data_IF_273335298090
#
_entry.id   IF_273335298090
#
_cell.length_a   1.000
_cell.length_b   1.000
_cell.length_c   1.000
_cell.angle_alpha   90.00
_cell.angle_beta   90.00
_cell.angle_gamma   90.00
#
_symmetry.space_group_name_H-M   'P 1'
#
loop_
_entity.id
_entity.type
_entity.pdbx_description
1 polymer ?
#
# COMPACT_ATOMS: atom_id res chain seq x y z
N UNK A 1 4.72 47.11 -13.16
CA UNK A 1 4.01 47.18 -11.98
C UNK A 1 2.60 46.69 -12.51
N UNK A 2 1.95 45.36 -12.65
CA UNK A 2 0.84 45.26 -13.08
C UNK A 2 -0.24 45.20 -11.92
N UNK A 3 -1.18 46.33 -12.58
CA UNK A 3 -2.15 47.08 -12.04
C UNK A 3 -3.00 45.75 -11.77
N UNK A 4 -3.54 44.69 -12.45
CA UNK A 4 -4.95 44.19 -11.74
C UNK A 4 -4.39 43.30 -10.47
N UNK A 5 -2.86 43.04 -10.40
CA UNK A 5 -2.57 42.39 -9.22
C UNK A 5 -2.17 43.06 -8.21
N UNK A 6 -1.79 44.50 -8.18
CA UNK A 6 -1.70 45.36 -6.62
C UNK A 6 -3.26 45.26 -6.48
N UNK A 7 -4.23 45.34 -7.32
CA UNK A 7 -5.52 45.03 -7.25
C UNK A 7 -5.92 44.11 -6.73
N UNK A 8 -5.89 43.28 -6.99
CA UNK A 8 -6.10 41.77 -6.14
C UNK A 8 -4.98 41.34 -4.96
N UNK A 9 -3.96 41.62 -4.64
CA UNK A 9 -3.26 41.68 -3.40
C UNK A 9 -3.62 42.76 -2.18
N UNK A 10 -4.42 44.09 -2.61
CA UNK A 10 -5.56 45.02 -2.12
C UNK A 10 -6.51 44.59 -1.26
N UNK A 11 -7.07 43.52 -2.25
CA UNK A 11 -8.40 43.12 -1.53
C UNK A 11 -8.03 41.53 -0.78
N UNK A 12 -6.99 40.95 -0.68
CA UNK A 12 -6.68 39.42 0.04
C UNK A 12 -7.75 39.31 1.31
N UNK A 13 -7.85 40.84 1.94
CA UNK A 13 -8.45 40.98 3.79
C UNK A 13 -10.18 40.72 3.00
N UNK A 14 -10.70 40.71 1.92
CA UNK A 14 -12.05 40.80 1.88
C UNK A 14 -12.91 38.84 1.75
N UNK A 15 -13.93 38.85 1.98
CA UNK A 15 -14.32 37.44 1.68
C UNK A 15 -14.16 37.38 0.00
N UNK A 16 -14.72 36.01 -0.15
CA UNK A 16 -14.61 35.39 -1.48
C UNK A 16 -15.65 35.91 -2.57
N UNK A 17 -16.66 36.77 -1.59
CA UNK A 17 -18.12 37.28 -2.27
C UNK A 17 -17.37 38.45 -2.98
N UNK A 18 -17.14 39.41 -2.19
CA UNK A 18 -16.71 40.71 -2.09
C UNK A 18 -15.46 40.74 -3.11
N UNK A 19 -14.43 39.63 -2.75
CA UNK A 19 -13.67 39.55 -3.80
C UNK A 19 -13.99 39.69 -5.13
N UNK A 20 -14.92 38.82 -5.52
CA UNK A 20 -15.57 38.77 -6.96
C UNK A 20 -16.32 39.57 -7.54
N UNK A 21 -17.25 40.05 -6.57
CA UNK A 21 -17.48 41.55 -7.16
C UNK A 21 -16.89 42.80 -7.30
N UNK A 22 -15.31 42.69 -6.39
CA UNK A 22 -14.64 43.67 -7.11
C UNK A 22 -13.49 43.83 -8.25
N UNK A 23 -13.55 42.55 -8.46
CA UNK A 23 -12.87 41.86 -9.86
C UNK A 23 -13.61 42.01 -10.82
N UNK A 24 -15.12 41.99 -11.05
CA UNK A 24 -16.05 41.57 -12.03
C UNK A 24 -15.81 42.38 -13.00
N UNK A 25 -14.98 43.29 -13.48
CA UNK A 25 -14.49 44.28 -14.51
C UNK A 25 -14.17 43.46 -15.15
N UNK A 26 -12.88 42.34 -14.42
CA UNK A 26 -12.24 41.73 -15.29
C UNK A 26 -11.98 40.77 -16.06
N UNK A 27 -11.70 40.67 -17.41
CA UNK A 27 -12.12 39.00 -17.80
C UNK A 27 -11.84 37.84 -17.16
N UNK A 28 -11.92 36.69 -16.93
CA UNK A 28 -12.41 35.62 -16.46
C UNK A 28 -10.63 35.35 -16.42
N UNK A 29 -10.11 34.84 -17.81
CA UNK A 29 -8.56 35.14 -17.74
C UNK A 29 -7.98 35.96 -17.02
N UNK A 30 -8.01 36.89 -17.00
CA UNK A 30 -6.98 37.92 -15.87
C UNK A 30 -7.31 37.65 -14.44
N UNK A 31 -8.71 37.40 -14.34
CA UNK A 31 -8.80 36.91 -12.49
C UNK A 31 -8.32 35.42 -12.08
N UNK A 32 -8.42 34.93 -12.85
CA UNK A 32 -7.45 33.27 -12.93
C UNK A 32 -6.05 33.15 -12.94
N UNK A 33 -5.35 34.80 -13.73
CA UNK A 33 -3.76 35.22 -13.40
C UNK A 33 -3.16 35.50 -12.63
N UNK A 34 -3.95 36.51 -12.01
CA UNK A 34 -3.47 37.36 -11.10
C UNK A 34 -3.64 36.75 -9.69
N UNK A 35 -4.90 35.38 -9.90
CA UNK A 35 -5.16 34.27 -8.54
C UNK A 35 -4.50 33.84 -8.68
N UNK A 36 -3.45 33.44 -9.82
CA UNK A 36 -2.30 32.38 -9.55
C UNK A 36 -1.24 32.23 -9.19
N UNK A 37 -0.75 33.63 -9.33
CA UNK A 37 0.36 34.86 -9.30
C UNK A 37 0.67 35.10 -7.76
N UNK A 38 -0.55 35.08 -7.01
CA UNK A 38 -0.44 35.43 -6.00
C UNK A 38 -0.51 33.88 -5.13
N UNK A 39 -1.57 32.93 -5.14
CA UNK A 39 -1.37 31.53 -5.03
C UNK A 39 0.27 31.41 -4.77
N UNK A 40 0.83 31.63 -6.13
CA UNK A 40 2.40 30.98 -6.12
C UNK A 40 3.28 31.72 -4.98
N UNK A 41 3.40 33.00 -5.07
CA UNK A 41 3.99 33.90 -3.84
C UNK A 41 3.47 33.50 -2.80
N UNK A 42 2.18 33.68 -2.27
CA UNK A 42 1.74 32.69 -0.77
C UNK A 42 2.85 31.31 -0.81
N UNK A 43 2.62 30.76 -1.38
CA UNK A 43 3.04 29.28 -1.03
C UNK A 43 4.87 29.29 -0.95
N UNK A 44 5.74 29.88 -2.28
CA UNK A 44 6.57 30.58 -1.78
C UNK A 44 6.73 30.85 -0.61
N UNK A 45 6.46 31.89 -0.26
CA UNK A 45 7.10 32.80 1.32
C UNK A 45 6.63 31.70 2.52
N UNK A 46 5.13 30.76 2.45
CA UNK A 46 5.44 29.86 3.66
C UNK A 46 6.56 28.94 3.51
N UNK A 47 6.89 28.34 2.08
CA UNK A 47 8.09 27.51 2.19
C UNK A 47 9.31 27.92 2.38
N UNK A 48 9.63 29.53 2.28
CA UNK A 48 10.70 30.14 2.55
C UNK A 48 11.07 30.17 4.41
N UNK A 49 9.56 31.19 5.00
CA UNK A 49 9.07 30.49 6.19
C UNK A 49 9.39 29.42 6.95
N UNK A 50 9.59 28.19 6.13
CA UNK A 50 9.73 26.60 6.87
C UNK A 50 10.86 26.32 6.77
N UNK A 51 11.69 26.54 5.79
CA UNK A 51 13.20 26.34 5.29
C UNK A 51 13.41 27.13 6.38
N UNK A 52 13.55 28.27 6.87
CA UNK A 52 13.95 29.29 7.93
C UNK A 52 15.35 29.34 7.73
N UNK A 53 15.88 29.57 6.47
CA UNK A 53 17.30 29.38 5.65
C UNK A 53 18.14 27.79 6.01
N UNK A 54 17.60 27.00 6.43
CA UNK A 54 18.30 25.84 6.46
C UNK A 54 18.21 25.11 5.04
N UNK A 55 19.51 24.41 4.83
CA UNK A 55 19.04 23.11 3.18
C UNK A 55 18.12 22.29 3.59
N UNK A 56 17.57 21.92 2.40
CA UNK A 56 16.37 21.14 1.97
C UNK A 56 16.28 19.73 2.16
N UNK A 57 18.24 19.05 1.27
CA UNK A 57 18.50 17.95 1.99
C UNK A 57 19.06 17.70 3.05
N UNK A 58 19.68 18.39 3.79
CA UNK A 58 20.36 18.33 4.75
C UNK A 58 19.05 18.19 5.73
N UNK A 59 18.23 18.68 6.05
CA UNK A 59 17.02 18.53 6.52
C UNK A 59 16.42 17.07 6.56
N UNK A 60 16.11 16.56 5.67
CA UNK A 60 15.99 15.73 4.95
C UNK A 60 16.61 14.33 5.45
N UNK A 61 18.14 14.59 5.71
CA UNK A 61 18.84 13.39 5.92
C UNK A 61 19.18 13.11 7.61
N UNK A 62 18.85 15.11 8.16
CA UNK A 62 19.02 14.78 9.72
C UNK A 62 18.07 14.79 10.35
N UNK A 63 16.54 15.20 10.19
CA UNK A 63 15.31 14.93 10.46
C UNK A 63 14.05 14.81 9.41
N UNK A 64 13.94 13.38 9.30
CA UNK A 64 13.23 13.13 8.55
C UNK A 64 11.74 13.47 8.80
N UNK A 65 11.32 13.29 10.11
CA UNK A 65 10.38 13.68 10.32
C UNK A 65 9.48 15.40 10.23
N UNK A 66 10.19 16.44 9.84
CA UNK A 66 9.91 17.71 9.68
C UNK A 66 9.17 17.46 8.59
N UNK A 67 9.21 16.08 7.31
CA UNK A 67 8.63 16.29 5.99
C UNK A 67 7.00 15.58 6.40
N UNK A 68 7.41 14.96 7.41
CA UNK A 68 5.87 13.92 7.51
C UNK A 68 4.97 14.47 8.18
N UNK A 69 3.51 14.55 6.97
CA UNK A 69 2.65 16.19 7.43
C UNK A 69 2.93 17.38 6.56
N UNK A 70 3.67 17.68 5.83
CA UNK A 70 4.57 18.80 5.52
C UNK A 70 4.58 18.61 3.75
N UNK A 71 3.50 18.44 2.94
CA UNK A 71 3.74 18.68 1.71
C UNK A 71 4.16 19.35 0.83
N UNK A 72 4.69 20.58 2.01
CA UNK A 72 5.15 21.78 1.08
C UNK A 72 6.62 21.85 1.19
N UNK A 73 7.03 20.80 2.15
CA UNK A 73 8.37 20.75 2.08
C UNK A 73 9.10 19.46 1.40
N UNK A 74 8.10 18.48 1.23
CA UNK A 74 7.77 17.46 0.32
C UNK A 74 8.08 17.44 -0.70
N UNK A 75 6.93 18.44 -1.48
CA UNK A 75 7.06 18.82 -2.65
C UNK A 75 7.92 19.52 -3.60
N UNK A 76 8.86 20.41 -2.56
CA UNK A 76 10.49 21.44 -3.32
C UNK A 76 10.99 20.32 -2.48
N UNK A 77 11.40 18.96 -2.05
CA UNK A 77 12.62 18.59 -2.14
C UNK A 77 12.42 17.57 -2.94
N UNK A 78 11.26 16.81 -3.81
CA UNK A 78 11.26 16.74 -4.89
C UNK A 78 11.34 17.24 -5.92
N UNK A 79 11.08 18.51 -6.09
CA UNK A 79 11.18 19.27 -7.32
C UNK A 79 9.66 19.46 -8.11
N UNK A 80 8.46 18.83 -7.37
CA UNK A 80 7.06 19.09 -7.62
C UNK A 80 6.64 20.76 -7.80
N UNK A 81 5.49 20.99 -8.38
CA UNK A 81 5.06 22.25 -8.04
C UNK A 81 4.61 22.87 -7.13
N UNK A 82 4.89 24.06 -6.45
CA UNK A 82 4.36 24.60 -5.51
C UNK A 82 2.80 24.56 -5.05
N UNK A 83 1.83 24.21 -6.20
CA UNK A 83 0.35 24.54 -6.70
C UNK A 83 -0.02 23.29 -7.01
N UNK A 84 -1.04 22.79 -6.35
CA UNK A 84 -1.49 21.70 -7.28
C UNK A 84 -2.33 21.66 -8.73
N UNK A 85 -2.44 23.42 -9.44
CA UNK A 85 -2.93 23.68 -10.88
C UNK A 85 -2.18 23.49 -11.37
N UNK A 86 -1.10 23.89 -11.06
CA UNK A 86 0.34 24.07 -11.70
C UNK A 86 0.92 22.87 -12.45
N UNK A 87 1.00 21.79 -11.16
CA UNK A 87 1.21 20.30 -11.51
C UNK A 87 0.32 19.88 -12.83
N UNK A 88 -0.74 20.03 -12.05
CA UNK A 88 -1.96 18.85 -12.59
C UNK A 88 -2.27 19.81 -14.44
N UNK A 89 -1.87 21.36 -14.40
CA UNK A 89 -1.42 21.59 -16.32
C UNK A 89 -0.20 20.87 -17.01
N UNK A 90 0.87 20.92 -16.05
CA UNK A 90 1.59 20.23 -16.46
C UNK A 90 1.79 18.49 -16.92
N UNK A 91 1.13 17.87 -15.83
CA UNK A 91 0.62 16.48 -16.12
C UNK A 91 0.00 16.77 -16.62
N UNK A 92 -1.25 17.18 -16.94
CA UNK A 92 -2.13 16.89 -18.65
C UNK A 92 -1.48 17.63 -19.94
N UNK A 93 -0.66 17.83 -19.85
CA UNK A 93 0.52 18.75 -20.96
C UNK A 93 1.03 17.30 -21.43
N UNK A 94 2.24 16.93 -20.73
CA UNK A 94 2.90 15.82 -20.79
C UNK A 94 1.79 14.84 -20.92
N UNK A 95 1.10 14.58 -20.47
CA UNK A 95 0.27 13.28 -20.72
C UNK A 95 -0.95 13.07 -21.96
N UNK A 96 -0.75 14.06 -23.04
CA UNK A 96 -1.56 14.53 -23.90
C UNK A 96 -2.84 14.73 -23.34
N UNK A 97 -3.17 15.21 -22.39
CA UNK A 97 -4.67 15.51 -21.64
C UNK A 97 -5.43 14.22 -20.82
N UNK A 98 -4.91 13.29 -21.17
CA UNK A 98 -5.30 11.93 -20.61
C UNK A 98 -4.92 12.05 -18.95
N UNK A 99 -4.38 12.41 -18.60
CA UNK A 99 -4.36 12.67 -16.64
C UNK A 99 -4.76 14.26 -16.24
N UNK A 100 -5.53 14.13 -15.54
CA UNK A 100 -5.77 15.87 -15.20
C UNK A 100 -5.12 16.36 -13.78
N UNK A 101 -4.51 15.23 -13.32
CA UNK A 101 -3.45 15.43 -11.38
C UNK A 101 -2.13 14.67 -11.60
N UNK A 102 -1.51 14.76 -10.42
CA UNK A 102 -0.09 14.35 -10.30
C UNK A 102 -0.39 12.93 -9.52
N UNK A 103 -1.21 13.31 -8.56
CA UNK A 103 -1.80 12.23 -7.41
C UNK A 103 -2.45 10.96 -8.18
N UNK A 104 -3.44 11.30 -9.04
CA UNK A 104 -4.11 10.23 -9.71
C UNK A 104 -3.65 9.31 -10.56
N UNK A 105 -2.42 9.86 -11.06
CA UNK A 105 -1.07 9.56 -11.92
C UNK A 105 -0.34 8.57 -11.26
N UNK A 106 0.21 8.90 -10.03
CA UNK A 106 1.10 8.29 -9.31
C UNK A 106 0.34 7.39 -8.79
N UNK A 107 -1.12 7.28 -8.21
CA UNK A 107 -2.05 6.29 -7.67
C UNK A 107 -2.22 4.87 -8.56
N UNK A 108 -2.31 5.25 -9.92
CA UNK A 108 -2.80 4.07 -10.93
C UNK A 108 -1.38 3.62 -11.48
N UNK A 109 -0.38 4.24 -11.25
CA UNK A 109 0.86 3.55 -11.74
C UNK A 109 1.01 2.96 -10.39
N UNK A 110 1.45 3.04 -8.92
CA UNK A 110 1.68 2.47 -7.91
C UNK A 110 0.76 1.09 -7.76
N UNK A 111 -0.44 1.31 -8.63
CA UNK A 111 -1.48 0.06 -8.96
C UNK A 111 -1.54 -0.71 -9.77
N UNK A 112 -0.70 -0.07 -10.47
CA UNK A 112 -0.74 -0.81 -11.83
C UNK A 112 -0.53 -2.46 -11.93
N UNK A 113 -0.94 -2.90 -11.07
CA UNK A 113 -0.67 -4.81 -10.72
C UNK A 113 -2.00 -4.82 -10.39
N UNK A 114 -3.10 -3.87 -10.00
CA UNK A 114 -4.51 -4.54 -9.59
C UNK A 114 -5.49 -4.75 -10.61
N UNK A 115 -5.13 -4.64 -12.01
CA UNK A 115 -6.11 -5.40 -13.18
C UNK A 115 -6.69 -4.11 -13.38
N UNK A 116 -6.74 -3.28 -13.46
CA UNK A 116 -7.27 -1.82 -14.30
C UNK A 116 -6.05 -1.28 -14.70
N UNK A 117 -5.41 -1.94 -15.96
CA UNK A 117 -4.34 -1.07 -16.39
C UNK A 117 -4.98 0.15 -17.17
N UNK A 118 -4.36 1.01 -16.96
CA UNK A 118 -4.90 2.35 -17.61
C UNK A 118 -4.26 2.59 -19.05
N UNK A 119 -4.19 3.06 -19.96
CA UNK A 119 -3.42 3.71 -20.92
C UNK A 119 -2.45 4.88 -19.99
N UNK A 120 -1.37 4.42 -20.60
CA UNK A 120 -0.41 5.60 -19.59
C UNK A 120 0.73 5.41 -20.77
N UNK A 121 1.44 6.89 -21.27
CA UNK A 121 2.73 6.94 -22.26
C UNK A 121 3.84 6.82 -21.85
N UNK A 122 4.59 6.99 -22.47
CA UNK A 122 6.55 6.47 -21.63
C UNK A 122 6.47 7.65 -20.57
N UNK A 123 6.25 8.84 -21.33
CA UNK A 123 6.53 10.43 -20.61
C UNK A 123 6.12 10.50 -19.83
N UNK A 124 4.67 9.79 -19.35
CA UNK A 124 4.00 9.65 -17.79
C UNK A 124 5.00 8.94 -16.92
N UNK A 125 5.27 7.35 -17.51
CA UNK A 125 6.31 6.87 -16.95
C UNK A 125 7.41 7.46 -16.53
N UNK A 126 8.33 8.10 -17.32
CA UNK A 126 9.55 9.12 -17.09
C UNK A 126 9.13 10.06 -16.01
N UNK A 127 7.96 10.56 -16.13
CA UNK A 127 7.39 11.86 -15.26
C UNK A 127 7.47 11.46 -14.06
N UNK A 128 6.86 10.41 -13.66
CA UNK A 128 6.37 9.99 -12.37
C UNK A 128 8.13 8.78 -11.70
N UNK A 129 8.95 8.96 -12.24
CA UNK A 129 10.13 8.19 -12.16
C UNK A 129 11.07 9.19 -11.49
N UNK A 130 10.94 10.69 -12.27
CA UNK A 130 10.92 11.89 -11.69
C UNK A 130 10.42 12.62 -10.28
N UNK A 131 9.70 11.86 -9.95
CA UNK A 131 8.92 12.42 -8.59
C UNK A 131 7.74 13.52 -9.10
N UNK A 132 7.76 13.50 -10.29
CA UNK A 132 6.71 14.61 -10.85
C UNK A 132 7.51 15.52 -10.78
N UNK A 133 8.44 15.79 -11.31
CA UNK A 133 9.47 16.86 -11.37
C UNK A 133 8.69 18.36 -12.16
N UNK A 134 8.68 19.55 -11.62
CA UNK A 134 7.85 20.58 -12.55
C UNK A 134 8.75 21.07 -13.34
N UNK A 135 8.17 21.07 -14.71
CA UNK A 135 8.69 21.50 -15.77
C UNK A 135 7.89 22.91 -16.24
N UNK A 136 8.55 23.99 -16.32
CA UNK A 136 7.83 25.47 -16.72
C UNK A 136 8.99 26.38 -16.79
N UNK A 137 8.50 26.66 -18.29
CA UNK A 137 9.88 27.51 -18.73
C UNK A 137 10.97 27.04 -18.78
N UNK A 138 11.46 25.91 -18.31
CA UNK A 138 13.12 25.27 -18.36
C UNK A 138 13.33 25.14 -19.52
N UNK A 139 15.23 25.65 -19.82
CA UNK A 139 15.59 24.75 -20.92
C UNK A 139 15.41 22.79 -20.86
N UNK A 140 15.72 22.69 -19.72
CA UNK A 140 15.25 21.20 -19.40
C UNK A 140 14.26 20.21 -20.09
N UNK A 141 14.21 19.35 -20.55
CA UNK A 141 13.79 18.60 -21.29
C UNK A 141 13.22 17.48 -20.37
N UNK A 142 11.93 16.94 -20.24
CA UNK A 142 11.86 15.66 -19.15
C UNK A 142 12.98 14.70 -19.57
N UNK A 143 13.27 14.40 -20.62
CA UNK A 143 14.40 13.43 -20.99
C UNK A 143 15.94 13.78 -19.89
N UNK A 144 16.31 15.02 -20.00
CA UNK A 144 17.53 15.59 -19.65
C UNK A 144 16.97 15.25 -17.69
N UNK A 145 15.91 15.17 -17.17
CA UNK A 145 15.86 15.03 -16.02
C UNK A 145 15.76 13.70 -15.56
N UNK A 146 14.89 13.14 -16.44
CA UNK A 146 15.18 11.20 -16.37
C UNK A 146 16.31 11.02 -16.32
N UNK A 147 17.46 11.30 -17.55
CA UNK A 147 18.41 10.49 -17.57
C UNK A 147 19.68 10.97 -16.02
N UNK A 148 19.46 12.43 -15.49
CA UNK A 148 19.83 12.96 -14.42
C UNK A 148 19.57 12.45 -13.14
N UNK A 149 18.77 11.92 -12.86
CA UNK A 149 17.38 11.32 -11.91
C UNK A 149 18.26 9.72 -11.35
N UNK A 150 18.43 9.40 -13.13
CA UNK A 150 19.44 8.14 -13.09
C UNK A 150 20.40 7.89 -12.42
N UNK A 151 21.41 9.07 -13.13
CA UNK A 151 22.45 9.17 -12.44
C UNK A 151 22.44 9.62 -10.86
N UNK A 152 21.85 10.48 -10.45
CA UNK A 152 22.15 10.81 -9.08
C UNK A 152 21.66 9.84 -8.16
N UNK A 153 20.59 8.47 -8.63
CA UNK A 153 20.43 7.45 -8.12
C UNK A 153 21.18 6.53 -8.25
N UNK A 154 22.51 6.14 -9.59
CA UNK A 154 23.72 5.44 -9.57
C UNK A 154 24.73 5.95 -8.65
N UNK A 155 24.81 7.26 -8.64
CA UNK A 155 25.85 7.43 -7.49
C UNK A 155 25.68 7.00 -5.92
N UNK A 156 24.34 7.56 -5.82
CA UNK A 156 23.78 7.77 -4.53
C UNK A 156 23.94 8.99 -3.92
N UNK A 157 23.96 9.65 -4.18
CA UNK A 157 24.21 11.38 -4.00
C UNK A 157 22.93 11.67 -2.81
N UNK A 158 23.44 12.57 -2.19
CA UNK A 158 22.67 13.34 -0.92
C UNK A 158 20.83 13.13 -1.44
N UNK A 159 21.44 14.12 -2.32
CA UNK A 159 19.81 14.73 -3.08
C UNK A 159 19.20 13.28 -3.11
N UNK A 160 19.51 12.37 -3.76
CA UNK A 160 18.76 10.99 -4.27
C UNK A 160 18.78 10.18 -2.80
N UNK A 161 19.36 10.21 -1.51
CA UNK A 161 19.06 9.90 -0.83
C UNK A 161 17.96 10.40 0.57
N UNK A 162 17.98 11.57 0.36
CA UNK A 162 17.19 12.55 0.76
C UNK A 162 15.67 12.25 0.45
N UNK A 163 15.68 12.81 -1.04
CA UNK A 163 14.07 11.91 -2.25
C UNK A 163 13.21 10.81 -1.77
N UNK A 164 14.30 10.14 -1.66
CA UNK A 164 14.63 8.82 -0.68
C UNK A 164 13.55 8.59 0.33
N UNK A 165 14.08 9.09 1.55
CA UNK A 165 13.70 9.31 2.89
C UNK A 165 12.02 9.85 2.56
N UNK A 166 11.85 11.00 2.24
CA UNK A 166 10.86 11.64 2.03
C UNK A 166 9.27 10.95 1.54
N UNK A 167 9.52 10.48 0.41
CA UNK A 167 8.47 9.68 -0.43
C UNK A 167 7.79 9.09 0.78
N UNK A 168 6.48 9.48 -0.22
CA UNK A 168 5.61 8.51 0.25
C UNK A 168 5.35 7.05 -0.20
N UNK A 169 4.67 5.90 0.31
CA UNK A 169 5.02 5.08 -0.45
C UNK A 169 3.98 4.31 -1.87
N UNK A 170 3.09 5.10 -2.17
CA UNK A 170 2.69 5.65 -3.43
C UNK A 170 3.65 6.37 -4.29
N UNK A 171 4.29 7.23 -4.07
CA UNK A 171 5.30 7.28 -5.25
C UNK A 171 6.29 6.58 -5.03
N UNK A 172 6.97 5.75 -3.96
CA UNK A 172 7.80 5.15 -3.86
C UNK A 172 7.41 3.49 -5.01
N UNK A 173 5.99 3.02 -4.52
CA UNK A 173 5.88 2.11 -5.15
C UNK A 173 5.97 2.34 -7.32
N UNK A 174 5.12 3.46 -7.16
CA UNK A 174 5.02 3.98 -8.64
C UNK A 174 6.05 4.42 -9.41
N UNK A 175 7.56 5.19 -8.57
CA UNK A 175 8.60 5.14 -8.92
C UNK A 175 9.18 3.65 -9.65
N UNK A 176 9.12 2.22 -8.43
CA UNK A 176 9.52 1.18 -9.03
C UNK A 176 8.54 0.65 -10.02
N UNK A 177 7.72 0.93 -10.41
CA UNK A 177 6.88 0.36 -11.23
C UNK A 177 7.29 1.09 -12.92
N UNK A 178 7.37 2.46 -12.81
CA UNK A 178 8.00 3.13 -13.51
C UNK A 178 9.40 2.46 -13.98
N UNK A 179 10.30 1.92 -13.45
CA UNK A 179 11.44 1.72 -13.71
C UNK A 179 11.59 0.73 -14.08
N UNK A 180 10.16 -0.62 -14.03
CA UNK A 180 10.30 -1.64 -14.69
C UNK A 180 9.55 -1.49 -16.09
N UNK A 181 8.53 -0.59 -16.40
CA UNK A 181 8.20 -0.59 -17.24
C UNK A 181 8.84 0.31 -18.75
N UNK A 182 9.51 1.24 -18.23
CA UNK A 182 10.37 2.33 -18.87
C UNK A 182 11.40 1.42 -19.86
N UNK A 183 11.71 0.37 -19.22
CA UNK A 183 13.01 0.04 -19.64
C UNK A 183 12.54 -1.21 -20.77
N UNK A 184 11.52 -1.52 -20.61
CA UNK A 184 10.26 -2.31 -21.67
C UNK A 184 10.21 -1.17 -22.45
N UNK A 185 9.37 0.17 -22.47
CA UNK A 185 8.68 0.84 -23.40
C UNK A 185 9.73 1.51 -24.11
N UNK A 186 10.86 1.92 -23.79
CA UNK A 186 12.23 2.32 -24.82
C UNK A 186 12.36 1.31 -25.93
N UNK A 187 11.76 0.12 -26.10
CA UNK A 187 12.66 -0.80 -27.16
C UNK A 187 11.51 -0.50 -27.91
N UNK A 188 10.24 -0.38 -27.26
CA UNK A 188 9.32 -0.07 -28.71
C UNK A 188 9.80 1.02 -29.81
N UNK A 189 8.92 0.64 -30.90
CA UNK A 189 9.34 1.34 -32.24
C UNK A 189 8.46 2.25 -31.93
N UNK A 190 7.81 3.85 -32.79
CA UNK A 190 7.14 4.51 -32.88
C UNK A 190 6.11 4.40 -32.92
N UNK A 191 5.61 3.14 -34.13
CA UNK A 191 4.78 3.05 -34.74
C UNK A 191 3.73 2.12 -33.73
N UNK A 192 4.79 1.24 -32.50
CA UNK A 192 3.79 0.75 -31.69
C UNK A 192 3.65 1.84 -30.49
N UNK A 193 4.32 2.65 -30.21
CA UNK A 193 3.76 3.52 -29.42
C UNK A 193 2.67 4.14 -29.86
N UNK A 194 2.72 4.53 -31.21
CA UNK A 194 1.50 5.66 -31.62
C UNK A 194 0.07 4.24 -32.34
N UNK A 195 -0.15 3.47 -31.51
CA UNK A 195 -1.57 2.50 -31.44
C UNK A 195 -2.50 2.82 -31.12
N UNK A 196 -3.57 2.59 -31.61
CA UNK A 196 -4.51 2.69 -30.97
C UNK A 196 -4.71 2.42 -29.58
N UNK A 197 -5.65 3.10 -28.74
CA UNK A 197 -5.58 2.97 -27.07
C UNK A 197 -6.03 1.25 -26.53
N UNK A 198 -6.72 0.50 -27.30
CA UNK A 198 -7.11 -0.79 -27.03
C UNK A 198 -5.61 -1.78 -27.72
N UNK A 199 -4.90 -1.65 -28.53
CA UNK A 199 -4.12 -2.54 -28.78
C UNK A 199 -2.66 -1.98 -27.97
N UNK A 200 -2.54 -0.50 -27.75
CA UNK A 200 -1.60 0.02 -27.07
C UNK A 200 -1.92 -0.78 -25.60
N UNK A 201 -2.63 -0.96 -24.81
CA UNK A 201 -3.05 -1.53 -23.34
C UNK A 201 -2.40 -2.65 -23.72
N UNK A 202 -2.76 -3.96 -24.46
CA UNK A 202 -2.46 -4.99 -24.57
C UNK A 202 -0.53 -5.13 -24.86
N UNK A 203 -0.26 -4.42 -25.43
CA UNK A 203 1.28 -4.11 -25.62
C UNK A 203 2.22 -3.73 -24.30
N UNK A 204 0.95 -2.85 -23.49
CA UNK A 204 1.59 -2.59 -22.00
C UNK A 204 1.48 -3.88 -21.40
N UNK A 205 0.46 -4.64 -21.13
CA UNK A 205 0.30 -6.06 -20.34
C UNK A 205 1.62 -6.73 -20.69
N UNK A 206 1.43 -7.16 -21.86
CA UNK A 206 2.65 -7.78 -22.67
C UNK A 206 4.11 -7.17 -21.84
N UNK A 207 4.69 -6.11 -21.79
CA UNK A 207 5.66 -5.39 -21.67
C UNK A 207 5.70 -5.44 -20.09
N UNK A 208 4.84 -5.62 -19.09
CA UNK A 208 4.33 -5.69 -17.61
C UNK A 208 4.83 -6.66 -17.35
N UNK A 209 4.42 -7.95 -18.01
CA UNK A 209 4.44 -9.58 -17.57
C UNK A 209 5.95 -9.82 -18.28
N UNK A 210 6.50 -9.03 -19.35
CA UNK A 210 8.26 -9.45 -19.32
C UNK A 210 8.77 -8.67 -18.38
N UNK A 211 9.02 -7.41 -17.93
CA UNK A 211 9.80 -6.76 -17.09
C UNK A 211 9.86 -6.32 -15.60
N UNK A 212 8.58 -6.52 -15.24
CA UNK A 212 8.50 -7.03 -13.61
C UNK A 212 8.60 -8.35 -12.96
N UNK A 213 9.08 -8.17 -11.91
CA UNK A 213 9.48 -9.72 -11.12
C UNK A 213 8.33 -10.51 -11.76
N UNK A 214 8.59 -12.00 -11.40
CA UNK A 214 7.27 -12.96 -11.17
C UNK A 214 6.62 -12.80 -9.57
N UNK A 215 5.65 -13.18 -9.72
CA UNK A 215 4.94 -13.57 -8.52
C UNK A 215 5.98 -14.68 -7.67
N UNK A 216 5.43 -14.63 -6.43
CA UNK A 216 5.90 -15.61 -5.49
C UNK A 216 5.72 -17.18 -5.86
N UNK A 217 6.33 -18.11 -5.63
CA UNK A 217 6.14 -19.01 -6.26
C UNK A 217 4.73 -20.23 -5.79
N UNK A 218 4.46 -19.60 -4.16
CA UNK A 218 3.12 -20.07 -3.58
C UNK A 218 1.71 -19.03 -4.53
N UNK A 219 1.76 -17.82 -5.21
CA UNK A 219 0.85 -17.21 -5.82
C UNK A 219 0.76 -17.67 -6.76
N UNK A 220 1.99 -18.12 -7.87
CA UNK A 220 2.01 -18.37 -9.20
C UNK A 220 2.01 -20.15 -9.10
N UNK A 221 1.44 -20.76 -8.03
CA UNK A 221 1.05 -21.99 -7.90
C UNK A 221 -0.11 -22.30 -8.24
N UNK A 222 -0.90 -21.11 -7.09
CA UNK A 222 -2.06 -21.27 -7.21
C UNK A 222 -2.74 -20.28 -8.04
N UNK A 223 -2.15 -19.46 -9.01
CA UNK A 223 -3.17 -18.92 -10.27
C UNK A 223 -2.62 -20.11 -11.09
N UNK A 224 -2.22 -20.39 -11.26
CA UNK A 224 -1.83 -21.76 -12.52
C UNK A 224 -2.67 -23.02 -12.23
N UNK A 225 -2.82 -22.93 -10.68
CA UNK A 225 -3.95 -24.50 -10.72
C UNK A 225 -4.94 -23.75 -10.48
N UNK A 226 -5.51 -22.56 -10.78
CA UNK A 226 -6.46 -21.96 -10.47
C UNK A 226 -7.14 -22.51 -9.06
N UNK A 227 -6.42 -22.78 -8.11
CA UNK A 227 -6.20 -23.66 -6.78
C UNK A 227 -7.33 -22.59 -5.61
N UNK A 228 -7.86 -22.92 -5.00
CA UNK A 228 -8.12 -22.33 -3.86
C UNK A 228 -7.47 -22.47 -2.42
N UNK A 229 -7.08 -20.92 -1.99
CA UNK A 229 -6.00 -20.77 -0.81
C UNK A 229 -6.68 -20.20 0.75
N UNK A 230 -6.06 -20.51 1.44
CA UNK A 230 -6.34 -19.31 2.41
C UNK A 230 -6.73 -20.86 3.96
N UNK A 231 -6.95 -20.42 5.10
CA UNK A 231 -7.47 -21.42 6.23
C UNK A 231 -8.41 -21.87 6.23
N UNK A 232 -8.68 -22.66 7.50
CA UNK A 232 -9.85 -23.13 8.33
C UNK A 232 -10.05 -21.82 9.29
N UNK A 233 -10.98 -21.70 9.66
CA UNK A 233 -11.53 -20.55 11.00
C UNK A 233 -12.07 -21.18 11.77
N UNK A 234 -11.98 -21.02 12.89
CA UNK A 234 -12.96 -21.41 13.95
C UNK A 234 -13.22 -19.64 14.66
N UNK A 235 -14.56 -19.55 15.49
CA UNK A 235 -14.69 -18.61 16.48
C UNK A 235 -14.31 -19.25 17.74
N UNK A 236 -13.93 -18.29 19.16
CA UNK A 236 -13.98 -18.40 20.00
C UNK A 236 -15.24 -19.09 20.55
N UNK A 237 -15.30 -19.49 21.64
CA UNK A 237 -17.14 -20.36 22.26
C UNK A 237 -17.64 -18.88 22.56
N UNK A 238 -17.20 -17.63 22.74
CA UNK A 238 -17.90 -16.60 23.52
C UNK A 238 -18.18 -15.82 22.36
N UNK A 239 -17.30 -15.99 21.34
CA UNK A 239 -17.70 -15.11 20.05
C UNK A 239 -18.87 -15.90 19.53
N UNK A 240 -18.46 -17.41 19.20
CA UNK A 240 -20.23 -18.28 18.99
C UNK A 240 -21.29 -17.71 19.89
N UNK A 241 -21.03 -17.56 21.15
CA UNK A 241 -22.41 -17.38 22.22
C UNK A 241 -22.98 -15.87 21.72
N UNK A 242 -21.91 -15.21 21.33
CA UNK A 242 -22.27 -13.84 21.97
C UNK A 242 -22.73 -13.25 20.30
N UNK A 243 -22.11 -13.62 18.88
CA UNK A 243 -22.10 -12.79 17.73
C UNK A 243 -22.47 -14.05 16.70
N UNK A 244 -22.48 -15.55 17.31
CA UNK A 244 -22.78 -16.78 16.23
C UNK A 244 -23.93 -16.55 15.07
N UNK A 245 -25.23 -15.63 15.72
CA UNK A 245 -26.46 -15.31 14.76
C UNK A 245 -25.88 -14.43 13.45
N UNK A 246 -25.08 -13.48 13.66
CA UNK A 246 -25.17 -12.22 13.03
C UNK A 246 -23.55 -12.31 12.68
N UNK A 247 -22.71 -13.65 12.77
CA UNK A 247 -20.97 -13.52 12.27
C UNK A 247 -20.70 -12.97 11.14
N UNK A 248 -22.17 -13.50 10.32
CA UNK A 248 -21.13 -12.88 8.87
C UNK A 248 -21.36 -11.44 8.72
N UNK A 249 -22.09 -10.72 9.44
CA UNK A 249 -22.15 -9.36 9.18
C UNK A 249 -21.13 -8.45 10.14
N UNK A 250 -20.73 -9.20 11.35
CA UNK A 250 -19.37 -8.80 12.16
C UNK A 250 -18.59 -9.24 11.31
N UNK A 251 -18.10 -10.41 10.87
CA UNK A 251 -16.89 -10.75 9.86
C UNK A 251 -16.33 -9.51 8.77
N UNK A 252 -17.69 -9.39 7.82
CA UNK A 252 -17.34 -8.30 7.01
C UNK A 252 -17.00 -6.75 7.44
N UNK A 253 -17.57 -6.40 8.86
CA UNK A 253 -17.75 -5.50 9.53
C UNK A 253 -15.79 -5.33 9.78
N UNK A 254 -15.18 -6.53 10.51
CA UNK A 254 -14.50 -6.75 10.96
C UNK A 254 -13.01 -6.53 9.84
N UNK A 255 -13.05 -6.97 8.28
CA UNK A 255 -12.52 -6.86 7.33
C UNK A 255 -12.82 -5.79 6.75
N UNK A 256 -13.41 -5.25 6.34
CA UNK A 256 -13.64 -3.52 5.98
C UNK A 256 -13.14 -2.12 6.80
N UNK A 257 -13.10 -2.61 8.12
CA UNK A 257 -12.16 -1.97 9.18
C UNK A 257 -11.31 -1.15 8.83
N UNK A 258 -10.96 0.01 9.30
CA UNK A 258 -9.76 0.69 8.90
C UNK A 258 -8.33 0.46 10.02
N UNK A 259 -7.20 0.42 9.15
CA UNK A 259 -5.79 -0.75 9.60
C UNK A 259 -5.74 0.30 10.68
N UNK A 260 -4.81 -0.35 11.65
CA UNK A 260 -4.28 0.98 12.70
C UNK A 260 -2.91 1.42 12.07
N UNK A 261 -3.34 2.96 12.57
CA UNK A 261 -2.41 4.11 12.81
C UNK A 261 -1.04 3.91 13.66
N UNK A 262 -0.12 3.07 12.84
CA UNK A 262 1.39 3.07 13.35
C UNK A 262 2.25 3.60 12.75
N UNK A 263 3.56 3.60 12.60
CA UNK A 263 4.76 3.99 12.21
C UNK A 263 5.46 4.03 10.81
N UNK A 264 4.47 2.06 10.34
CA UNK A 264 4.67 1.89 9.40
C UNK A 264 3.08 2.00 8.61
N UNK A 265 3.35 1.67 6.98
CA UNK A 265 2.18 1.93 6.46
C UNK A 265 1.41 0.33 6.66
N UNK A 266 0.97 0.04 7.05
CA UNK A 266 -0.13 -1.63 7.32
C UNK A 266 -0.26 -2.60 5.97
N UNK A 267 -0.65 -1.10 4.66
CA UNK A 267 -0.95 -1.78 3.65
C UNK A 267 0.05 -2.89 3.08
N UNK A 268 1.49 -2.20 3.84
CA UNK A 268 2.92 -3.15 3.36
C UNK A 268 2.69 -4.88 3.59
N UNK A 269 1.68 -4.78 4.60
CA UNK A 269 1.82 -6.38 5.08
C UNK A 269 0.24 -7.06 4.80
N UNK A 270 0.08 -6.32 3.69
CA UNK A 270 -1.34 -7.06 3.16
C UNK A 270 -0.84 -7.57 1.68
N UNK A 271 -2.42 -8.22 1.47
CA UNK A 271 -2.34 -8.90 -0.09
C UNK A 271 -1.41 -7.80 -1.59
N UNK A 272 -1.88 -6.40 -0.84
CA UNK A 272 -1.48 -5.24 -1.78
C UNK A 272 -0.41 -4.68 -2.25
N UNK A 273 0.40 -5.25 -0.95
CA UNK A 273 2.10 -5.05 -1.01
C UNK A 273 2.71 -6.27 -1.85
N UNK A 274 1.50 -7.28 -2.10
CA UNK A 274 2.36 -8.67 -3.23
C UNK A 274 2.48 -8.26 -4.78
N UNK A 275 3.29 -8.23 -5.49
CA UNK A 275 3.13 -8.39 -6.91
C UNK A 275 3.05 -9.67 -7.28
N UNK A 276 1.86 -9.44 -8.17
CA UNK A 276 0.66 -10.56 -8.60
C UNK A 276 0.64 -11.00 -10.12
N UNK A 277 1.37 -9.84 -10.97
CA UNK A 277 1.62 -9.69 -12.38
C UNK A 277 0.12 -9.03 -13.08
N UNK A 278 -0.43 -8.55 -12.54
CA UNK A 278 -1.72 -8.35 -13.10
C UNK A 278 -3.17 -8.91 -12.03
N UNK A 279 -2.49 -10.36 -12.08
CA UNK A 279 -3.57 -11.38 -11.68
C UNK A 279 -4.41 -11.10 -9.93
N UNK A 280 -4.13 -10.04 -9.25
CA UNK A 280 -4.35 -9.55 -8.15
C UNK A 280 -5.89 -10.45 -8.32
N UNK A 281 -6.57 -9.80 -8.74
CA UNK A 281 -8.03 -9.85 -8.90
C UNK A 281 -8.42 -11.32 -8.65
N UNK A 282 -7.63 -12.38 -9.18
CA UNK A 282 -7.77 -13.93 -9.95
C UNK A 282 -7.63 -14.84 -8.55
N UNK A 283 -6.23 -13.81 -7.63
CA UNK A 283 -5.85 -14.87 -6.12
C UNK A 283 -6.68 -14.17 -5.46
N UNK A 284 -7.66 -12.86 -5.16
CA UNK A 284 -8.33 -12.74 -4.30
C UNK A 284 -9.92 -13.89 -4.44
N UNK A 285 -10.03 -13.86 -6.04
CA UNK A 285 -11.12 -14.44 -6.14
C UNK A 285 -11.32 -16.09 -5.71
N UNK A 286 -10.03 -16.75 -5.61
CA UNK A 286 -9.12 -17.77 -5.23
C UNK A 286 -9.43 -17.72 -3.71
N UNK A 287 -9.09 -16.55 -3.08
CA UNK A 287 -8.81 -16.83 -1.50
C UNK A 287 -10.16 -16.89 -0.71
N UNK A 288 -9.94 -18.26 0.21
CA UNK A 288 -10.98 -18.53 0.66
C UNK A 288 -10.86 -19.31 2.12
N UNK A 289 -11.90 -18.77 2.60
CA UNK A 289 -12.42 -18.72 4.29
C UNK A 289 -12.93 -19.93 4.35
N UNK A 290 -12.53 -21.21 4.97
CA UNK A 290 -13.60 -22.62 5.51
C UNK A 290 -13.88 -22.51 6.81
N UNK A 291 -15.20 -22.31 6.98
CA UNK A 291 -15.88 -22.36 8.44
C UNK A 291 -16.82 -23.34 8.74
N UNK A 292 -15.82 -24.47 9.36
CA UNK A 292 -16.66 -25.29 10.05
C UNK A 292 -17.49 -25.64 10.81
N UNK A 293 -18.60 -26.19 10.68
CA UNK A 293 -19.91 -25.82 12.01
C UNK A 293 -18.44 -26.75 13.38
N UNK A 294 -18.33 -25.59 14.37
CA UNK A 294 -17.89 -26.19 15.64
C UNK A 294 -18.81 -26.61 16.18
N UNK A 295 -18.78 -28.01 17.26
CA UNK A 295 -19.33 -28.24 18.29
C UNK A 295 -18.60 -28.10 19.07
N UNK A 296 -19.09 -27.31 20.45
CA UNK A 296 -18.07 -27.48 21.77
C UNK A 296 -18.03 -28.50 22.00
N UNK A 297 -16.81 -29.27 22.62
CA UNK A 297 -16.92 -30.00 23.45
C UNK A 297 -16.59 -29.94 25.20
N UNK A 298 -17.55 -29.09 25.64
CA UNK A 298 -17.62 -28.82 26.84
C UNK A 298 -16.58 -29.97 27.94
N UNK A 299 -15.67 -30.96 27.78
CA UNK A 299 -15.12 -31.61 28.15
C UNK A 299 -13.61 -31.11 28.09
N UNK A 300 -13.39 -30.80 27.63
CA UNK A 300 -12.09 -30.38 26.65
C UNK A 300 -11.41 -28.64 27.16
N UNK A 301 -10.75 -28.33 26.91
CA UNK A 301 -9.96 -27.31 27.24
C UNK A 301 -10.22 -26.86 25.88
N UNK A 302 -10.31 -25.45 25.51
CA UNK A 302 -10.86 -24.80 24.33
C UNK A 302 -10.09 -25.13 23.08
N UNK A 303 -8.48 -24.93 23.40
CA UNK A 303 -7.62 -25.07 22.96
C UNK A 303 -7.04 -25.97 22.20
N UNK A 304 -7.50 -27.56 23.05
CA UNK A 304 -7.49 -28.64 22.80
C UNK A 304 -8.62 -29.10 21.82
N UNK A 305 -9.87 -28.63 21.62
CA UNK A 305 -11.11 -28.89 21.25
C UNK A 305 -10.99 -28.71 20.18
N UNK A 306 -10.48 -27.09 19.30
CA UNK A 306 -10.49 -27.08 17.98
C UNK A 306 -9.21 -27.44 17.74
N UNK A 307 -8.06 -27.56 18.14
CA UNK A 307 -6.90 -28.83 17.25
C UNK A 307 -7.25 -30.49 17.18
N UNK A 308 -8.52 -30.75 18.07
CA UNK A 308 -9.36 -32.15 17.59
C UNK A 308 -10.03 -31.97 17.09
N UNK A 309 -10.94 -31.09 16.83
CA UNK A 309 -12.02 -31.26 15.65
C UNK A 309 -11.28 -30.55 14.26
N UNK A 310 -10.11 -29.85 14.37
CA UNK A 310 -9.21 -29.75 13.00
C UNK A 310 -8.72 -30.65 12.26
N UNK A 311 -8.41 -31.60 13.36
CA UNK A 311 -7.70 -32.70 12.65
C UNK A 311 -8.62 -33.79 11.75
N UNK A 312 -9.98 -34.07 13.18
CA UNK A 312 -11.21 -34.63 12.57
C UNK A 312 -11.67 -34.04 11.09
N UNK A 313 -11.83 -33.10 11.14
CA UNK A 313 -12.45 -31.94 9.60
C UNK A 313 -11.25 -32.00 8.90
N UNK A 314 -10.35 -32.14 9.01
CA UNK A 314 -9.21 -31.98 7.91
C UNK A 314 -9.10 -33.73 7.43
N UNK A 315 -8.94 -34.96 8.13
CA UNK A 315 -9.40 -36.44 7.64
C UNK A 315 -10.65 -35.97 7.01
N UNK A 316 -11.59 -35.98 7.64
CA UNK A 316 -13.11 -36.21 7.24
C UNK A 316 -13.60 -35.58 5.95
N UNK A 317 -13.03 -34.29 5.64
CA UNK A 317 -12.89 -34.04 4.37
C UNK A 317 -11.41 -34.42 2.91
N UNK A 318 -10.65 -35.20 3.50
CA UNK A 318 -9.51 -35.02 3.09
C UNK A 318 -9.72 -34.70 1.61
N UNK A 319 -10.60 -35.12 0.99
CA UNK A 319 -11.04 -35.27 -1.05
C UNK A 319 -11.36 -34.14 -0.92
N UNK A 320 -12.07 -33.41 -0.61
CA UNK A 320 -13.06 -32.29 -0.30
C UNK A 320 -12.44 -31.17 -0.17
N UNK A 321 -11.41 -30.77 0.74
CA UNK A 321 -11.01 -29.88 1.19
C UNK A 321 -9.77 -29.36 -0.22
N UNK A 322 -9.85 -28.09 -0.81
CA UNK A 322 -8.84 -28.14 -1.79
C UNK A 322 -7.47 -27.79 -0.76
N UNK A 323 -6.05 -28.57 -1.50
CA UNK A 323 -4.68 -28.52 -1.21
C UNK A 323 -4.38 -27.46 -0.96
N UNK A 324 -4.72 -26.14 -1.58
CA UNK A 324 -4.28 -24.36 -1.22
C UNK A 324 -4.64 -24.39 -0.02
N UNK A 325 -6.12 -24.93 0.81
CA UNK A 325 -6.23 -25.11 2.08
C UNK A 325 -5.04 -25.35 3.69
N UNK A 326 -4.18 -24.28 4.24
CA UNK A 326 -3.76 -25.25 4.84
C UNK A 326 -3.97 -26.26 6.17
N UNK A 327 -3.58 -27.08 5.89
CA UNK A 327 -3.45 -28.35 6.30
C UNK A 327 -3.23 -28.40 7.83
N UNK A 328 -2.11 -27.66 8.36
CA UNK A 328 -0.96 -27.45 9.41
C UNK A 328 -1.12 -26.32 10.30
N UNK A 329 -2.63 -25.41 9.79
CA UNK A 329 -2.72 -24.29 10.86
C UNK A 329 -4.22 -23.98 10.28
N UNK A 330 -4.64 -23.35 11.60
CA UNK A 330 -5.85 -22.62 11.47
C UNK A 330 -6.06 -21.69 12.33
N UNK A 331 -7.32 -20.83 11.63
CA UNK A 331 -7.69 -19.58 12.91
C UNK A 331 -8.68 -19.33 13.70
N UNK A 332 -8.60 -18.96 14.98
CA UNK A 332 -9.33 -18.92 15.75
C UNK A 332 -9.81 -17.28 16.26
N UNK A 333 -10.61 -16.88 16.03
CA UNK A 333 -11.16 -15.58 16.26
C UNK A 333 -11.36 -15.45 17.46
N UNK A 334 -10.69 -14.36 18.20
CA UNK A 334 -10.99 -14.26 19.65
C UNK A 334 -12.07 -13.35 19.88
N UNK A 335 -12.64 -13.03 21.05
CA UNK A 335 -13.82 -11.74 21.42
C UNK A 335 -13.20 -10.97 21.54
N UNK A 336 -12.08 -10.54 21.97
CA UNK A 336 -11.02 -9.62 22.46
C UNK A 336 -11.46 -8.30 20.81
N UNK A 337 -11.06 -9.02 19.66
CA UNK A 337 -10.98 -8.66 18.32
C UNK A 337 -12.62 -7.82 17.85
N UNK A 338 -13.11 -8.55 19.00
CA UNK A 338 -14.84 -7.67 18.39
C UNK A 338 -15.42 -6.59 18.99
N UNK A 339 -15.42 -5.04 18.62
CA UNK A 339 -15.51 -3.99 19.62
C UNK A 339 -17.05 -4.43 20.78
N UNK A 340 -16.68 -3.90 21.50
CA UNK A 340 -18.07 -4.25 22.49
C UNK A 340 -18.94 -2.64 22.29
N UNK A 341 -18.95 -2.17 21.48
CA UNK A 341 -19.79 -1.19 21.00
C UNK A 341 -20.84 -0.96 19.93
N UNK A 342 -22.29 -1.09 20.21
CA UNK A 342 -23.13 -1.52 18.78
C UNK A 342 -22.88 -0.41 18.37
N UNK A 343 -22.40 0.97 18.65
CA UNK A 343 -22.20 1.96 17.71
C UNK A 343 -20.32 2.08 17.31
N UNK A 344 -20.39 0.72 17.01
CA UNK A 344 -18.87 0.99 16.08
C UNK A 344 -19.11 0.83 14.51
N UNK A 345 -18.58 1.45 14.13
CA UNK A 345 -18.56 1.88 12.75
C UNK A 345 -17.50 1.40 12.02
N UNK A 346 -17.25 1.07 10.84
CA UNK A 346 -16.41 0.77 9.68
C UNK A 346 -15.03 1.35 9.92
N UNK A 347 -15.43 3.05 9.81
CA UNK A 347 -14.17 3.85 9.77
C UNK A 347 -13.52 3.85 11.32
N UNK A 348 -13.86 3.29 11.77
CA UNK A 348 -13.25 3.11 13.09
C UNK A 348 -11.77 2.06 13.39
N UNK A 349 -10.16 2.47 13.38
CA UNK A 349 -9.39 1.89 13.75
C UNK A 349 -10.12 0.63 15.00
N UNK A 350 -9.57 -0.83 14.24
CA UNK A 350 -9.73 -2.18 15.02
C UNK A 350 -8.77 -2.09 16.37
N UNK A 351 -9.15 -2.00 17.43
CA UNK A 351 -7.66 -2.53 18.69
C UNK A 351 -8.17 -3.35 19.38
N UNK A 352 -8.10 -5.10 19.84
CA UNK A 352 -7.01 -5.51 19.05
C UNK A 352 -6.96 -5.52 17.76
N UNK A 353 -6.40 -5.73 16.97
CA UNK A 353 -6.38 -5.82 15.21
C UNK A 353 -5.52 -7.48 15.27
N UNK A 354 -5.62 -8.67 15.84
CA UNK A 354 -5.20 -9.89 15.80
C UNK A 354 -5.97 -11.11 16.08
N UNK A 355 -5.47 -11.84 15.39
CA UNK A 355 -6.36 -13.37 15.52
C UNK A 355 -5.14 -14.38 16.10
N UNK A 356 -5.83 -15.77 16.95
CA UNK A 356 -4.85 -16.63 16.53
C UNK A 356 -4.35 -17.51 15.85
N UNK A 357 -3.18 -17.84 15.20
CA UNK A 357 -3.03 -18.99 14.57
C UNK A 357 -2.39 -20.00 15.18
N UNK A 358 -2.96 -21.26 14.95
CA UNK A 358 -3.00 -22.58 15.84
C UNK A 358 -1.95 -23.54 14.91
N UNK A 359 -1.31 -23.90 15.31
CA UNK A 359 -0.44 -25.36 15.64
C UNK A 359 -1.25 -26.27 15.39
N UNK A 360 -1.22 -26.87 14.34
CA UNK A 360 -2.70 -28.19 14.11
C UNK A 360 -1.89 -29.55 15.00
N UNK A 361 -0.62 -29.43 14.84
CA UNK A 361 0.09 -30.98 15.38
C UNK A 361 0.85 -30.68 16.49
N UNK A 362 1.14 -29.25 17.11
CA UNK A 362 1.16 -29.57 18.76
C UNK A 362 0.65 -29.83 19.66
N UNK A 363 1.56 -30.71 20.00
CA UNK A 363 1.19 -31.59 21.42
C UNK A 363 2.51 -30.44 22.39
N UNK A 364 1.25 -30.38 24.28
CA UNK A 364 2.26 -30.03 24.79
C UNK A 364 3.48 -30.77 25.36
N UNK A 365 3.47 -31.82 25.28
CA UNK A 365 4.51 -33.12 25.58
C UNK A 365 5.99 -32.75 24.68
N UNK A 366 6.02 -32.04 23.66
CA UNK A 366 7.07 -31.36 23.32
C UNK A 366 7.96 -30.26 23.59
N UNK A 367 9.47 -30.59 23.50
CA UNK A 367 10.82 -29.66 24.14
C UNK A 367 10.28 -28.39 24.35
N UNK A 368 9.43 -27.58 25.62
CA UNK A 368 9.40 -26.35 25.75
C UNK A 368 10.58 -25.54 25.24
N UNK A 369 9.83 -24.60 24.64
CA UNK A 369 10.46 -23.62 23.84
C UNK A 369 9.97 -22.48 24.74
N UNK A 370 11.39 -21.55 25.31
CA UNK A 370 11.28 -21.09 25.92
C UNK A 370 11.64 -19.50 25.62
N UNK A 371 10.52 -18.51 25.11
CA UNK A 371 11.72 -17.16 25.06
C UNK A 371 11.23 -16.18 26.01
N UNK A 372 12.58 -15.63 26.67
CA UNK A 372 12.29 -14.46 28.49
C UNK A 372 10.88 -14.90 29.24
N UNK A 373 11.32 -16.53 29.74
CA UNK A 373 10.21 -16.83 30.23
C UNK A 373 8.65 -17.21 29.98
N UNK A 374 8.46 -16.89 28.40
CA UNK A 374 7.14 -17.44 28.23
C UNK A 374 7.25 -18.76 27.36
N UNK A 375 6.56 -19.81 26.81
CA UNK A 375 6.74 -20.88 26.65
C UNK A 375 5.73 -20.92 25.52
N UNK A 376 6.48 -21.53 24.25
CA UNK A 376 5.11 -21.39 22.88
C UNK A 376 3.99 -22.59 23.18
N UNK A 377 2.87 -22.26 23.14
CA UNK A 377 1.54 -22.95 23.13
C UNK A 377 0.71 -23.25 22.32
N UNK A 378 1.63 -23.71 21.40
CA UNK A 378 1.43 -24.26 19.93
C UNK A 378 0.29 -23.38 19.05
N UNK A 379 0.00 -21.74 19.41
CA UNK A 379 -0.36 -20.81 18.73
C UNK A 379 0.30 -19.22 18.78
N UNK A 380 0.10 -18.61 17.59
CA UNK A 380 0.71 -17.01 18.04
C UNK A 380 -0.25 -16.22 17.38
N UNK A 381 0.06 -15.55 17.97
CA UNK A 381 -0.89 -13.87 17.38
C UNK A 381 -0.41 -13.10 16.45
N UNK A 382 -1.09 -13.11 15.37
CA UNK A 382 -1.15 -12.38 13.86
C UNK A 382 -2.13 -11.25 13.40
N UNK A 383 -1.13 -10.44 13.07
CA UNK A 383 -2.04 -9.32 12.55
C UNK A 383 -3.16 -9.66 11.17
N UNK A 384 -4.92 -9.60 11.48
CA UNK A 384 -5.30 -10.52 10.82
C UNK A 384 -5.34 -9.76 9.10
N UNK A 385 -5.13 -8.83 8.73
CA UNK A 385 -5.05 -8.07 7.59
C UNK A 385 -3.81 -8.91 6.66
N UNK A 386 -2.51 -9.42 7.63
CA UNK A 386 -2.00 -10.31 6.92
C UNK A 386 -2.15 -11.63 6.70
N UNK A 387 -3.12 -11.95 7.55
CA UNK A 387 -3.12 -13.33 6.89
C UNK A 387 -3.07 -14.41 5.44
N UNK A 388 -3.81 -13.38 4.97
CA UNK A 388 -3.87 -13.66 3.18
C UNK A 388 -2.83 -12.93 2.05
N UNK A 389 -1.70 -12.92 3.26
CA UNK A 389 -0.59 -12.31 2.70
C UNK A 389 0.63 -13.28 2.89
N UNK A 390 1.81 -12.63 2.95
CA UNK A 390 2.87 -13.58 3.95
C UNK A 390 2.76 -13.95 4.89
N UNK A 391 1.64 -14.09 5.71
CA UNK A 391 1.70 -15.28 6.41
C UNK A 391 1.63 -16.38 6.19
N UNK A 392 0.13 -16.42 5.07
CA UNK A 392 0.01 -17.98 3.73
C UNK A 392 1.33 -18.02 3.45
N UNK A 393 2.21 -17.46 2.97
CA UNK A 393 3.14 -17.32 2.43
C UNK A 393 4.22 -18.06 3.07
N UNK A 394 4.64 -17.61 4.21
CA UNK A 394 5.74 -18.41 5.21
C UNK A 394 5.09 -19.82 5.35
N UNK A 395 3.96 -19.63 5.74
CA UNK A 395 3.17 -21.11 6.17
C UNK A 395 3.06 -22.07 4.64
N UNK A 396 2.95 -21.58 3.35
CA UNK A 396 3.01 -22.37 2.21
C UNK A 396 4.72 -22.90 2.10
N UNK A 397 5.78 -21.81 2.55
CA UNK A 397 7.23 -22.07 3.04
C UNK A 397 7.31 -23.41 3.51
N UNK A 398 6.97 -23.74 4.30
CA UNK A 398 7.13 -24.57 5.56
C UNK A 398 7.56 -23.39 7.16
N UNK A 399 7.71 -22.26 6.96
CA UNK A 399 7.99 -22.07 8.26
C UNK A 399 7.15 -22.40 9.68
N UNK A 400 7.92 -22.53 10.13
CA UNK A 400 7.47 -23.49 11.46
C UNK A 400 5.91 -22.47 12.41
N UNK A 401 5.01 -22.26 12.65
CA UNK A 401 4.77 -21.69 13.74
C UNK A 401 5.35 -21.28 14.86
N UNK A 402 6.17 -22.04 15.52
CA UNK A 402 7.14 -22.06 16.31
C UNK A 402 8.43 -21.26 15.99
N UNK A 403 8.48 -21.10 15.21
CA UNK A 403 9.52 -20.11 14.17
C UNK A 403 9.12 -18.37 14.09
N UNK A 404 7.76 -18.56 13.77
CA UNK A 404 7.01 -17.39 13.41
C UNK A 404 6.66 -16.65 14.93
N UNK A 405 6.32 -17.52 16.07
CA UNK A 405 6.11 -17.37 17.07
C UNK A 405 7.87 -16.55 17.96
N UNK A 406 8.85 -17.08 17.80
CA UNK A 406 9.72 -16.69 18.25
C UNK A 406 10.31 -15.21 17.67
N UNK A 407 10.01 -15.12 16.05
CA UNK A 407 9.99 -13.38 15.73
C UNK A 407 8.56 -12.46 16.23
N UNK A 408 7.63 -12.82 16.49
CA UNK A 408 6.47 -12.47 17.50
C UNK A 408 6.61 -11.68 18.72
N UNK A 409 7.66 -12.28 19.23
CA UNK A 409 8.30 -12.00 20.34
C UNK A 409 9.06 -10.50 20.51
N UNK A 410 9.79 -10.55 19.44
CA UNK A 410 10.85 -9.15 19.20
C UNK A 410 9.58 -8.01 19.03
N UNK A 411 8.29 -7.95 18.60
CA UNK A 411 7.17 -7.01 18.65
C UNK A 411 6.49 -6.61 20.13
N UNK A 412 6.62 -5.35 20.50
CA UNK A 412 6.32 -5.06 21.91
C UNK A 412 4.62 -5.68 22.27
N UNK A 413 3.76 -5.91 21.53
CA UNK A 413 2.52 -6.51 21.25
C UNK A 413 2.49 -7.88 21.53
N UNK A 414 3.52 -8.87 21.21
CA UNK A 414 3.81 -9.92 20.53
C UNK A 414 3.20 -10.63 19.30
N UNK A 415 3.11 -9.93 18.22
CA UNK A 415 2.07 -10.07 17.39
C UNK A 415 3.34 -10.83 15.89
N UNK A 416 2.66 -11.48 15.42
CA UNK A 416 3.45 -11.69 13.97
C UNK A 416 2.91 -10.90 12.82
N UNK A 417 3.91 -9.96 12.12
CA UNK A 417 3.65 -8.96 11.05
C UNK A 417 5.17 -9.39 10.25
N UNK A 418 4.74 -9.48 9.16
CA UNK A 418 5.53 -9.27 7.80
C UNK A 418 5.30 -8.65 6.88
N UNK A 419 6.23 -7.52 6.32
CA UNK A 419 5.80 -6.52 5.41
C UNK A 419 7.25 -6.59 4.41
N UNK A 420 6.57 -6.37 3.08
CA UNK A 420 7.35 -5.69 2.25
C UNK A 420 8.22 -5.04 2.45
N UNK A 421 9.75 -5.34 1.74
CA UNK A 421 10.65 -4.53 2.22
C UNK A 421 10.75 -3.43 1.65
N UNK A 422 11.67 -2.04 2.76
CA UNK A 422 11.53 -1.10 1.70
C UNK A 422 12.23 -0.93 1.03
N UNK A 423 11.99 -0.91 -0.12
CA UNK A 423 13.05 -0.16 -1.74
C UNK A 423 13.51 -1.57 -2.40
N UNK A 424 12.70 -1.72 -3.72
CA UNK A 424 13.46 -2.23 -4.97
C UNK A 424 13.13 -3.58 -4.67
N UNK A 425 13.68 -4.29 -4.07
CA UNK A 425 12.90 -5.57 -3.21
C UNK A 425 12.12 -6.32 -3.28
N UNK A 426 11.44 -6.81 -4.42
CA UNK A 426 9.83 -7.25 -4.28
C UNK A 426 9.82 -8.60 -3.26
N UNK A 427 11.12 -8.43 -2.30
CA UNK A 427 11.32 -9.29 -1.08
C UNK A 427 10.38 -8.57 -0.09
N UNK A 428 10.42 -9.40 0.81
CA UNK A 428 9.90 -9.31 2.73
C UNK A 428 11.13 -9.41 3.41
N UNK A 429 10.23 -8.70 4.48
CA UNK A 429 11.21 -9.06 5.65
C UNK A 429 11.30 -10.76 5.95
N UNK A 430 12.06 -11.09 6.91
CA UNK A 430 12.54 -12.43 6.94
C UNK A 430 11.29 -13.17 8.15
N UNK A 431 10.91 -14.33 7.66
CA UNK A 431 9.48 -14.61 8.00
C UNK A 431 10.20 -14.88 9.55
N UNK A 432 11.44 -14.93 9.91
CA UNK A 432 11.73 -15.84 11.39
C UNK A 432 13.02 -14.26 11.85
#
# INVERSE_FOLDING_TARGET
MDPNLELYKSILHLDLRERRQRMQHLPTSERIRVRKIVEREERAQMLQEKLAGRDLVEMALSDPSEFRGSPLLQNALLGRALTVPDESTMVARITGQSWGNGEGLLSSMASYDQGNEPYIPIDAWKLVYCDLYYIDGSNATLQDIYEERLREEELQTPAAQAREIVRRDVIKLARRNAKWMISGLEQLSDEERDQEIVQYKETLRTIWKRVSPAPPAWIQHILDAKEQWGFVYYRAREVDRKYGRDWATWWDRIMDSQLPSTERNMGDATVFSIHCQGNRSDLMYLATEDWPTFRANNTLAEDDDFRKQFKEYVQNKADLLPAGISRSTFIVIPTDLIPDSAEWDENNELDPYWVWAYDADWESSEEETIFEGETYQGRVKVAYYSLKSWFYGARWEGVSLRDIWLKAQQHPDKLWICYTKYMEEWDHELYI
#
